data_IF_467364996655
#
_entry.id   IF_467364996655
#
_cell.length_a   1.000
_cell.length_b   1.000
_cell.length_c   1.000
_cell.angle_alpha   90.00
_cell.angle_beta   90.00
_cell.angle_gamma   90.00
#
_symmetry.space_group_name_H-M   'P 1'
#
loop_
_entity.id
_entity.type
_entity.pdbx_description
1 polymer ?
#
# COMPACT_ATOMS: atom_id res chain seq x y z
N UNK A 1 -6.03 12.13 9.79
CA UNK A 1 -6.23 11.53 8.79
C UNK A 1 -5.34 10.18 9.02
N UNK A 2 -6.55 9.28 8.51
CA UNK A 2 -6.14 7.63 8.54
C UNK A 2 -4.83 7.14 8.15
N UNK A 3 -4.39 5.96 8.01
CA UNK A 3 -3.02 5.55 7.62
C UNK A 3 -3.80 5.33 5.73
N UNK A 4 -4.55 4.50 5.74
CA UNK A 4 -5.82 4.37 4.79
C UNK A 4 -5.76 5.68 3.62
N UNK A 5 -6.21 6.71 3.94
CA UNK A 5 -6.31 8.00 3.51
C UNK A 5 -4.57 7.84 2.66
N UNK A 6 -3.60 8.07 4.19
CA UNK A 6 -2.70 8.63 3.81
C UNK A 6 -1.74 7.54 2.58
N UNK A 7 -1.60 6.46 2.72
CA UNK A 7 -1.00 5.82 1.69
C UNK A 7 -2.24 5.85 0.06
N UNK A 8 -3.26 6.32 0.35
CA UNK A 8 -4.36 6.46 -1.19
C UNK A 8 -3.80 7.98 -1.36
N UNK A 9 -3.70 8.70 -0.62
CA UNK A 9 -2.91 10.30 -1.22
C UNK A 9 -1.58 10.21 -1.60
N UNK A 10 -0.52 9.49 -0.90
CA UNK A 10 0.87 9.69 -1.30
C UNK A 10 0.64 9.01 -2.77
N UNK A 11 0.10 7.42 -2.57
CA UNK A 11 0.36 6.39 -4.65
C UNK A 11 -0.07 7.52 -5.20
N UNK A 12 -1.60 8.11 -4.99
CA UNK A 12 -1.83 8.92 -5.78
C UNK A 12 -1.24 10.06 -6.87
N UNK A 13 -0.92 10.98 -5.36
CA UNK A 13 0.39 11.97 -5.96
C UNK A 13 1.34 11.69 -7.03
N UNK A 14 2.15 10.61 -6.15
CA UNK A 14 3.40 9.69 -6.87
C UNK A 14 2.93 8.99 -8.22
N UNK A 15 2.16 8.57 -8.61
CA UNK A 15 1.71 7.89 -9.84
C UNK A 15 0.42 7.95 -10.86
N UNK A 16 -0.36 9.01 -10.49
CA UNK A 16 -1.30 9.00 -11.21
C UNK A 16 -2.30 7.62 -10.85
N UNK A 17 -2.34 7.03 -10.93
CA UNK A 17 -3.12 5.48 -11.24
C UNK A 17 -4.44 5.53 -11.81
N UNK A 18 -4.42 4.55 -13.18
CA UNK A 18 -6.35 4.73 -13.45
C UNK A 18 -6.78 4.07 -12.76
N UNK A 19 -6.03 3.43 -11.74
CA UNK A 19 -7.17 2.22 -10.65
C UNK A 19 -6.26 2.19 -9.48
N UNK A 20 -6.81 2.75 -8.38
CA UNK A 20 -5.98 2.84 -7.13
C UNK A 20 -7.32 2.33 -6.14
N UNK A 21 -7.16 0.93 -5.65
CA UNK A 21 -7.53 0.42 -3.88
C UNK A 21 -6.73 0.21 -3.04
N UNK A 22 -7.35 0.44 -2.19
CA UNK A 22 -6.32 0.34 -0.53
C UNK A 22 -7.84 -0.19 0.37
N UNK A 23 -7.28 -1.14 0.87
CA UNK A 23 -8.24 -1.71 2.00
C UNK A 23 -7.31 -1.90 2.99
N UNK A 24 -7.36 -1.70 4.42
CA UNK A 24 -7.52 -2.46 5.63
C UNK A 24 -7.61 -3.69 6.10
N UNK A 25 -6.60 -4.51 5.98
CA UNK A 25 -7.69 -5.68 6.33
C UNK A 25 -7.02 -6.46 7.52
N UNK A 26 -6.61 -5.08 8.42
CA UNK A 26 -6.26 -5.60 10.02
C UNK A 26 -7.45 -6.41 10.41
N UNK A 27 -8.66 -6.36 10.58
CA UNK A 27 -9.64 -7.14 10.93
C UNK A 27 -9.28 -9.00 10.87
N UNK A 28 -8.76 -9.43 9.77
CA UNK A 28 -8.69 -10.04 9.12
C UNK A 28 -7.20 -11.30 9.88
N UNK A 29 -6.52 -10.20 10.91
CA UNK A 29 -5.80 -10.71 11.45
C UNK A 29 -5.74 -10.32 13.16
N UNK A 30 -6.62 -10.41 13.14
CA UNK A 30 -7.51 -10.39 14.77
C UNK A 30 -6.71 -11.86 15.57
N UNK A 31 -5.89 -11.51 16.45
CA UNK A 31 -5.45 -12.47 17.57
C UNK A 31 -3.73 -13.00 17.03
N UNK A 32 -3.36 -12.05 15.79
CA UNK A 32 -2.04 -12.46 15.42
C UNK A 32 -1.20 -11.81 16.02
N UNK A 33 0.07 -11.84 16.22
CA UNK A 33 1.41 -10.90 16.54
C UNK A 33 1.19 -9.41 15.90
N UNK A 34 0.75 -9.08 14.77
CA UNK A 34 0.95 -7.83 14.17
C UNK A 34 -0.48 -7.29 13.90
N UNK A 35 -1.30 -8.05 15.01
CA UNK A 35 -2.66 -7.17 14.82
C UNK A 35 -2.69 -5.88 15.87
N UNK A 36 -3.02 -4.84 15.83
CA UNK A 36 -3.15 -3.73 16.29
C UNK A 36 -5.29 -3.61 16.76
N UNK A 37 -4.96 -3.29 17.89
CA UNK A 37 -6.69 -2.75 17.77
C UNK A 37 -7.00 -1.30 17.44
N UNK A 38 -8.00 -1.38 16.98
CA UNK A 38 -8.16 0.06 16.28
C UNK A 38 -8.38 -0.56 14.47
N UNK A 39 -7.06 -1.40 14.02
CA UNK A 39 -7.24 -1.48 12.82
C UNK A 39 -5.84 -0.99 12.02
N UNK A 40 -5.60 -0.73 11.16
CA UNK A 40 -4.08 0.07 10.67
C UNK A 40 -3.04 -0.67 10.52
N UNK A 41 -2.93 -1.67 10.74
CA UNK A 41 -2.06 -2.52 10.60
C UNK A 41 -1.57 -3.51 9.49
N UNK A 42 -2.33 -4.02 8.88
CA UNK A 42 -2.46 -4.91 7.18
C UNK A 42 -3.08 -3.81 6.69
N UNK A 43 -2.28 -4.15 4.99
CA UNK A 43 -2.88 -3.30 3.90
C UNK A 43 -2.92 -4.26 3.00
N UNK A 44 -3.86 -4.64 2.05
CA UNK A 44 -3.81 -4.69 0.64
C UNK A 44 -4.22 -3.46 -0.22
N UNK A 45 -3.19 -3.82 -1.19
CA UNK A 45 -3.18 -2.32 -2.28
C UNK A 45 -2.84 -2.65 -3.75
N UNK A 46 -3.67 -2.32 -4.53
CA UNK A 46 -4.10 -3.08 -6.03
C UNK A 46 -3.88 -1.60 -6.47
N UNK A 47 -3.02 -1.23 -7.68
CA UNK A 47 -2.24 -0.03 -8.26
C UNK A 47 -2.53 -0.85 -9.77
N UNK A 48 -2.53 0.16 -10.63
CA UNK A 48 -2.79 0.26 -11.90
C UNK A 48 -1.95 1.37 -12.62
N UNK A 49 -1.24 1.66 -13.14
CA UNK A 49 -0.15 3.11 -13.20
C UNK A 49 0.26 2.84 -14.51
N UNK A 50 0.66 3.96 -15.73
CA UNK A 50 1.93 3.65 -16.48
C UNK A 50 3.31 3.92 -16.34
N UNK A 51 3.04 4.65 -15.18
CA UNK A 51 4.64 4.37 -14.37
C UNK A 51 5.12 3.15 -14.07
N UNK A 52 4.54 2.14 -14.29
CA UNK A 52 5.25 0.47 -14.00
C UNK A 52 5.30 0.01 -15.37
N UNK A 53 5.54 0.82 -16.93
CA UNK A 53 5.83 -0.18 -17.60
C UNK A 53 6.85 0.10 -17.87
N UNK A 54 7.58 -1.29 -18.46
CA UNK A 54 9.00 -1.90 -18.52
C UNK A 54 9.67 -1.89 -17.04
N UNK A 55 9.05 -1.89 -16.22
CA UNK A 55 9.76 -2.52 -14.50
C UNK A 55 9.42 -3.76 -14.43
N UNK A 56 10.61 -4.32 -13.74
CA UNK A 56 10.15 -5.43 -13.28
C UNK A 56 9.11 -5.61 -12.22
N UNK A 57 9.08 -6.91 -11.65
CA UNK A 57 8.01 -6.88 -10.19
C UNK A 57 8.99 -6.46 -8.94
N UNK A 58 10.22 -6.22 -8.46
CA UNK A 58 11.21 -5.68 -7.88
C UNK A 58 10.74 -3.99 -7.87
N UNK A 59 11.57 -3.61 -8.68
CA UNK A 59 11.37 -2.39 -8.80
C UNK A 59 10.04 -1.65 -8.62
N UNK A 60 8.77 -2.31 -9.59
CA UNK A 60 7.54 -1.64 -8.61
C UNK A 60 7.22 -1.80 -7.61
N UNK A 61 7.78 -2.90 -6.92
CA UNK A 61 7.47 -2.57 -5.16
C UNK A 61 8.53 -1.68 -4.58
N UNK A 62 9.39 -1.82 -4.95
CA UNK A 62 10.53 -0.38 -4.40
C UNK A 62 9.79 0.69 -4.59
N UNK A 63 9.53 1.14 -5.69
CA UNK A 63 8.46 2.81 -6.22
C UNK A 63 7.38 2.53 -5.60
N UNK A 64 6.66 1.39 -5.22
CA UNK A 64 6.00 1.64 -3.48
C UNK A 64 5.97 2.55 -2.75
N UNK A 65 6.72 0.92 -2.46
CA UNK A 65 7.21 1.51 -0.72
C UNK A 65 8.13 3.04 -0.67
N UNK A 66 8.88 3.55 -2.01
CA UNK A 66 9.66 4.88 -1.52
C UNK A 66 8.33 5.73 -1.72
N UNK A 67 7.06 5.49 -3.04
CA UNK A 67 6.08 6.68 -2.47
C UNK A 67 5.67 6.84 -1.15
N UNK A 68 5.60 5.44 -0.51
CA UNK A 68 4.84 5.36 0.53
C UNK A 68 5.82 5.76 2.25
N UNK A 69 6.95 5.84 2.14
CA UNK A 69 8.03 6.21 2.96
C UNK A 69 7.78 5.94 4.40
N UNK A 70 8.23 6.89 5.22
CA UNK A 70 7.43 6.40 6.83
C UNK A 70 5.91 5.92 6.71
N UNK A 71 5.16 5.80 6.06
CA UNK A 71 4.02 4.79 6.33
C UNK A 71 4.70 3.41 6.39
N UNK A 72 5.18 2.74 5.56
CA UNK A 72 5.78 1.60 5.55
C UNK A 72 6.13 0.94 6.91
N UNK A 73 6.64 1.61 8.15
CA UNK A 73 7.57 1.26 9.22
C UNK A 73 6.38 1.37 10.18
N UNK A 74 5.33 2.00 9.91
CA UNK A 74 4.17 2.19 11.12
C UNK A 74 2.97 1.03 10.99
N UNK A 75 3.21 0.79 9.38
CA UNK A 75 1.77 -0.56 9.85
C UNK A 75 3.15 -2.06 9.66
N UNK A 76 1.91 -2.86 10.28
CA UNK A 76 2.74 -4.26 10.11
C UNK A 76 2.98 -5.29 8.38
N UNK A 77 1.96 -5.30 7.68
CA UNK A 77 2.16 -5.83 6.52
C UNK A 77 1.38 -5.07 5.65
N UNK A 78 2.44 -5.04 4.33
CA UNK A 78 1.57 -4.30 3.07
C UNK A 78 1.94 -5.50 1.93
N UNK A 79 0.68 -6.26 1.63
CA UNK A 79 0.40 -6.96 0.34
C UNK A 79 -0.13 -5.71 -0.95
N UNK A 80 0.64 -6.19 -2.02
CA UNK A 80 1.21 -5.46 -3.35
C UNK A 80 0.37 -5.78 -4.58
N UNK A 81 -0.41 -5.75 -5.44
CA UNK A 81 -0.93 -5.91 -6.69
C UNK A 81 -0.70 -4.89 -7.95
N UNK A 82 0.73 -5.18 -7.97
CA UNK A 82 1.01 -3.60 -8.87
C UNK A 82 1.13 -4.11 -10.57
N UNK A 83 0.06 -3.70 -11.29
CA UNK A 83 0.16 -3.50 -12.70
C UNK A 83 0.27 -1.90 -13.57
N UNK A 84 0.15 -2.38 -15.06
CA UNK A 84 0.18 -1.49 -15.62
C UNK A 84 -1.51 -1.04 -15.99
#
# INVERSE_FOLDING_TARGET
MTVTDEIRTRLQAAFDPRELEVVDDSESHRGHAGFQEGGESHFNVRIRAAAFEGQSRVARHRAVHKALGDVVPRIHALALDIGV
#
